data_IF_049439422860
#
_entry.id   IF_049439422860
#
_cell.length_a   1.000
_cell.length_b   1.000
_cell.length_c   1.000
_cell.angle_alpha   90.00
_cell.angle_beta   90.00
_cell.angle_gamma   90.00
#
_symmetry.space_group_name_H-M   'P 1'
#
loop_
_entity.id
_entity.type
_entity.pdbx_description
1 polymer ?
#
# COMPACT_ATOMS: atom_id res chain seq x y z
N UNK A 1 -11.98 -34.79 -22.26
CA UNK A 1 -11.88 -33.39 -21.69
C UNK A 1 -10.51 -33.27 -21.54
N UNK A 2 -9.39 -32.64 -22.35
CA UNK A 2 -8.30 -32.37 -21.52
C UNK A 2 -8.47 -31.29 -20.92
N UNK A 3 -8.14 -31.15 -19.75
CA UNK A 3 -7.85 -30.31 -18.72
C UNK A 3 -6.03 -30.12 -18.53
N UNK A 4 -5.96 -28.84 -18.76
CA UNK A 4 -4.31 -28.26 -18.86
C UNK A 4 -4.05 -27.23 -17.63
N UNK A 5 -4.17 -28.00 -16.33
CA UNK A 5 -4.12 -26.64 -15.08
C UNK A 5 -2.71 -26.01 -14.95
N UNK A 6 -2.35 -24.77 -15.09
CA UNK A 6 -1.43 -24.50 -14.84
C UNK A 6 -1.88 -23.21 -13.45
N UNK A 7 -1.15 -23.34 -12.51
CA UNK A 7 -1.67 -22.42 -11.25
C UNK A 7 -2.93 -22.56 -10.99
N UNK A 8 -3.25 -21.72 -10.79
CA UNK A 8 -4.87 -20.88 -10.56
C UNK A 8 -5.98 -20.69 -11.81
N UNK A 9 -5.54 -21.54 -13.16
CA UNK A 9 -5.97 -21.73 -14.73
C UNK A 9 -6.43 -22.89 -14.70
N UNK A 10 -7.90 -23.07 -15.31
CA UNK A 10 -7.70 -24.09 -15.69
C UNK A 10 -8.34 -23.71 -17.37
N UNK A 11 -7.83 -24.57 -18.08
CA UNK A 11 -8.62 -23.83 -19.92
C UNK A 11 -9.29 -25.92 -20.13
N UNK A 12 -10.64 -25.12 -20.55
CA UNK A 12 -11.34 -26.19 -21.60
C UNK A 12 -11.28 -26.26 -22.75
N UNK A 13 -11.64 -27.04 -23.54
CA UNK A 13 -12.12 -26.78 -24.74
C UNK A 13 -13.68 -26.99 -24.84
N UNK A 14 -14.49 -27.70 -23.87
CA UNK A 14 -15.62 -27.53 -23.44
C UNK A 14 -16.34 -27.37 -22.41
N UNK A 15 -17.19 -26.12 -22.32
CA UNK A 15 -17.84 -25.47 -21.89
C UNK A 15 -19.50 -26.24 -21.55
N UNK A 16 -20.36 -26.46 -20.69
CA UNK A 16 -21.68 -26.81 -20.91
C UNK A 16 -22.03 -25.67 -19.69
N UNK A 17 -23.43 -24.86 -20.08
CA UNK A 17 -23.69 -23.73 -19.17
C UNK A 17 -25.20 -24.62 -18.59
N UNK A 18 -25.12 -24.75 -16.99
CA UNK A 18 -25.92 -25.71 -16.18
C UNK A 18 -27.02 -25.02 -16.24
N UNK A 19 -27.04 -24.09 -15.95
CA UNK A 19 -27.85 -22.74 -15.35
C UNK A 19 -27.76 -21.48 -15.27
N UNK A 20 -28.95 -20.27 -15.09
CA UNK A 20 -28.32 -19.14 -14.85
C UNK A 20 -28.37 -19.12 -13.21
N UNK A 21 -27.43 -18.38 -12.32
CA UNK A 21 -27.64 -18.38 -11.12
C UNK A 21 -28.53 -16.97 -11.00
N UNK A 22 -29.88 -16.23 -10.06
CA UNK A 22 -30.33 -15.26 -9.75
C UNK A 22 -29.70 -14.73 -8.78
N UNK A 23 -29.55 -13.64 -9.13
CA UNK A 23 -28.88 -12.36 -8.69
C UNK A 23 -28.64 -12.40 -6.79
N UNK A 24 -29.66 -12.53 -6.70
CA UNK A 24 -30.14 -12.57 -5.11
C UNK A 24 -29.75 -14.20 -4.88
N UNK A 25 -29.40 -15.06 -5.28
CA UNK A 25 -28.94 -16.44 -4.98
C UNK A 25 -27.43 -16.24 -5.16
N UNK A 26 -26.47 -15.40 -5.81
CA UNK A 26 -25.31 -15.05 -5.87
C UNK A 26 -24.72 -14.29 -4.81
N UNK A 27 -25.93 -13.09 -4.26
CA UNK A 27 -25.74 -12.53 -3.10
C UNK A 27 -25.56 -12.91 -2.02
N UNK A 28 -26.57 -14.28 -1.76
CA UNK A 28 -26.44 -15.24 -0.81
C UNK A 28 -25.15 -16.00 -0.60
N UNK A 29 -24.51 -16.58 -2.38
CA UNK A 29 -23.15 -17.36 -1.95
C UNK A 29 -22.07 -16.60 -1.44
N UNK A 30 -21.78 -15.16 -2.03
CA UNK A 30 -20.95 -14.53 -1.86
C UNK A 30 -21.31 -13.38 -0.46
N UNK A 31 -21.55 -13.57 0.50
CA UNK A 31 -21.92 -12.95 1.56
C UNK A 31 -21.97 -13.73 2.62
N UNK A 32 -21.11 -13.32 3.83
CA UNK A 32 -21.56 -14.00 5.39
C UNK A 32 -22.51 -12.81 6.28
N UNK A 33 -24.06 -13.30 5.71
CA UNK A 33 -24.88 -12.30 6.74
C UNK A 33 -26.00 -11.79 5.56
N UNK A 34 -27.14 -11.20 6.29
CA UNK A 34 -28.35 -10.84 5.37
C UNK A 34 -28.59 -9.53 4.88
N UNK A 35 -29.63 -9.52 4.05
CA UNK A 35 -29.65 -7.81 3.80
C UNK A 35 -28.63 -7.24 3.20
N UNK A 36 -27.51 -7.86 2.35
CA UNK A 36 -26.76 -7.23 1.58
C UNK A 36 -26.57 -6.74 0.30
N UNK A 37 -26.36 -6.12 0.34
CA UNK A 37 -26.28 -5.38 -1.08
C UNK A 37 -24.87 -5.33 -1.27
N UNK A 38 -24.11 -5.97 -3.07
CA UNK A 38 -22.90 -6.10 -3.35
C UNK A 38 -22.29 -7.50 -2.58
N UNK A 39 -20.87 -7.06 -2.69
CA UNK A 39 -20.23 -8.85 -2.48
C UNK A 39 -18.93 -8.37 -0.93
N UNK A 40 -18.88 -9.97 -1.11
CA UNK A 40 -17.95 -10.05 -0.02
C UNK A 40 -18.05 -9.39 1.52
N UNK A 41 -19.54 -9.12 1.79
CA UNK A 41 -19.49 -8.59 3.23
C UNK A 41 -19.76 -9.71 3.86
N UNK A 42 -19.21 -9.50 5.61
CA UNK A 42 -19.26 -10.19 6.50
C UNK A 42 -20.46 -9.21 7.67
N UNK A 43 -21.50 -9.76 8.29
CA UNK A 43 -22.65 -8.94 8.74
C UNK A 43 -23.59 -8.42 8.47
N UNK A 44 -24.51 -8.14 8.68
CA UNK A 44 -26.09 -8.20 8.15
C UNK A 44 -26.01 -6.04 8.44
N UNK A 45 -27.06 -6.10 6.76
CA UNK A 45 -27.34 -4.90 6.35
C UNK A 45 -26.45 -3.83 5.89
N UNK A 46 -25.50 -4.50 5.09
CA UNK A 46 -24.22 -3.53 4.55
C UNK A 46 -24.65 -3.35 2.93
N UNK A 47 -24.41 -2.36 2.46
CA UNK A 47 -24.77 -1.91 1.06
C UNK A 47 -23.32 -1.56 0.95
N UNK A 48 -22.69 -1.78 -0.54
CA UNK A 48 -21.27 -2.01 -1.35
C UNK A 48 -20.85 -3.26 -0.80
N UNK A 49 -19.55 -3.02 -0.89
CA UNK A 49 -18.26 -4.23 -0.97
C UNK A 49 -17.40 -4.34 0.15
N UNK A 50 -16.79 -5.55 0.03
CA UNK A 50 -16.12 -6.06 1.43
C UNK A 50 -16.36 -5.41 2.93
N UNK A 51 -17.42 -5.31 3.14
CA UNK A 51 -17.43 -4.60 4.58
C UNK A 51 -17.85 -5.84 5.89
N UNK A 52 -17.26 -5.41 6.49
CA UNK A 52 -17.05 -6.49 7.74
C UNK A 52 -17.83 -5.65 9.45
N UNK A 53 -18.83 -6.21 9.87
CA UNK A 53 -19.53 -5.72 10.70
C UNK A 53 -21.10 -5.82 9.99
N UNK A 54 -21.62 -4.60 10.64
CA UNK A 54 -23.51 -4.45 10.56
C UNK A 54 -23.40 -3.00 10.06
N UNK A 55 -24.24 -3.14 9.28
CA UNK A 55 -25.61 -1.81 8.61
C UNK A 55 -24.26 -0.58 8.19
N UNK A 56 -23.30 -1.21 7.58
CA UNK A 56 -22.00 -0.40 6.68
C UNK A 56 -22.58 0.25 5.36
N UNK A 57 -22.97 2.01 4.95
CA UNK A 57 -22.83 1.76 3.47
C UNK A 57 -21.89 2.36 2.89
N UNK A 58 -20.96 1.73 2.08
CA UNK A 58 -19.74 1.97 0.99
C UNK A 58 -18.96 0.95 0.89
N UNK A 59 -17.86 0.73 0.71
CA UNK A 59 -17.08 -0.30 0.24
C UNK A 59 -15.92 0.10 1.38
N UNK A 60 -15.09 -1.53 1.58
CA UNK A 60 -13.96 -1.74 2.58
C UNK A 60 -14.42 -1.11 4.24
N UNK A 61 -15.29 -1.31 4.40
CA UNK A 61 -15.33 -1.04 6.09
C UNK A 61 -15.39 -1.88 7.19
N UNK A 62 -14.36 -1.66 8.42
CA UNK A 62 -14.47 -2.39 9.30
C UNK A 62 -15.33 -2.27 10.50
N UNK A 63 -16.14 -2.77 11.69
CA UNK A 63 -16.73 -1.99 12.44
C UNK A 63 -18.43 -1.69 11.65
N UNK A 64 -19.32 -1.16 12.63
CA UNK A 64 -20.70 -1.21 12.51
C UNK A 64 -20.75 0.20 11.96
N UNK A 65 -22.02 0.56 11.59
CA UNK A 65 -22.50 2.04 11.45
C UNK A 65 -21.89 2.90 10.49
N UNK A 66 -20.86 2.77 9.77
CA UNK A 66 -20.07 3.72 8.95
C UNK A 66 -20.83 3.87 7.76
N UNK A 67 -20.91 4.93 6.90
CA UNK A 67 -20.72 6.02 5.64
C UNK A 67 -19.92 6.16 5.18
N UNK A 68 -19.58 6.09 4.22
CA UNK A 68 -18.02 6.10 3.01
C UNK A 68 -17.31 4.98 3.22
N UNK A 69 -16.24 4.82 2.49
CA UNK A 69 -15.25 4.13 2.32
C UNK A 69 -13.72 3.74 3.68
N UNK A 70 -13.41 2.69 3.43
CA UNK A 70 -12.14 2.16 4.31
C UNK A 70 -12.12 3.28 5.39
N UNK A 71 -13.20 3.00 6.28
CA UNK A 71 -13.03 2.93 7.82
C UNK A 71 -13.38 1.93 8.89
N UNK A 72 -12.22 1.79 9.75
CA UNK A 72 -12.63 1.13 10.83
C UNK A 72 -12.82 1.80 12.05
N UNK A 73 -13.52 0.99 13.00
CA UNK A 73 -14.53 1.38 13.92
C UNK A 73 -15.90 1.23 13.18
N UNK A 74 -16.32 2.44 14.38
CA UNK A 74 -17.87 2.30 14.23
C UNK A 74 -18.65 3.89 14.38
N UNK A 75 -19.91 3.81 13.79
CA UNK A 75 -20.32 5.17 13.41
C UNK A 75 -19.88 6.26 12.55
N UNK A 76 -18.86 6.18 11.96
CA UNK A 76 -17.64 7.14 11.22
C UNK A 76 -18.83 7.50 9.68
N UNK A 77 -18.45 9.16 9.53
CA UNK A 77 -19.00 9.06 8.12
C UNK A 77 -18.07 10.34 7.53
N UNK A 78 -17.93 9.56 6.31
CA UNK A 78 -16.75 10.23 5.45
C UNK A 78 -15.45 8.95 5.30
N UNK A 79 -14.42 9.08 5.04
CA UNK A 79 -13.44 8.29 4.05
C UNK A 79 -12.41 7.54 4.96
N UNK A 80 -11.84 6.85 5.27
CA UNK A 80 -10.69 7.04 5.84
C UNK A 80 -10.42 7.15 7.28
N UNK A 81 -11.51 6.09 7.95
CA UNK A 81 -11.48 7.21 9.30
C UNK A 81 -11.15 5.51 10.37
N UNK A 82 -10.01 6.23 10.84
CA UNK A 82 -10.03 4.90 12.42
C UNK A 82 -10.16 5.57 13.58
N UNK A 83 -10.94 4.80 14.32
CA UNK A 83 -11.58 5.14 15.42
C UNK A 83 -13.25 5.40 15.52
N UNK A 84 -13.93 6.40 16.07
CA UNK A 84 -15.39 6.30 16.23
C UNK A 84 -16.03 7.49 16.40
N UNK A 85 -17.47 7.92 15.72
CA UNK A 85 -17.80 8.55 15.76
C UNK A 85 -17.37 10.01 14.80
N UNK A 86 -16.19 9.57 14.09
CA UNK A 86 -15.62 10.88 13.00
C UNK A 86 -16.89 11.33 12.41
N UNK A 87 -16.75 12.13 11.52
CA UNK A 87 -18.29 13.13 10.73
C UNK A 87 -17.40 13.87 9.71
N UNK A 88 -15.99 14.34 9.62
CA UNK A 88 -14.98 13.86 8.25
C UNK A 88 -14.40 12.75 7.62
N UNK A 89 -13.40 13.32 7.00
CA UNK A 89 -12.57 12.14 6.12
C UNK A 89 -11.20 12.42 6.97
N UNK A 90 -10.22 10.97 6.78
CA UNK A 90 -9.30 11.08 7.06
C UNK A 90 -8.68 11.25 8.69
N UNK A 91 -9.37 11.14 9.27
CA UNK A 91 -9.73 11.14 10.93
C UNK A 91 -9.13 9.78 11.72
N UNK A 92 -7.82 9.99 12.92
CA UNK A 92 -8.05 9.37 13.74
C UNK A 92 -8.10 9.53 15.28
N UNK A 93 -8.92 8.77 15.89
CA UNK A 93 -9.57 8.76 17.04
C UNK A 93 -10.85 9.13 17.01
N UNK A 94 -11.54 9.84 17.72
CA UNK A 94 -13.19 9.55 17.98
C UNK A 94 -13.29 11.56 18.18
N UNK A 95 -14.86 11.31 17.19
CA UNK A 95 -15.69 12.42 17.78
C UNK A 95 -15.06 13.85 16.54
N UNK A 96 -14.22 13.37 15.86
CA UNK A 96 -13.36 14.63 14.80
C UNK A 96 -14.68 14.90 14.01
N UNK A 97 -15.05 16.30 13.95
CA UNK A 97 -15.81 16.96 12.84
C UNK A 97 -15.12 17.63 11.70
N UNK A 98 -13.70 17.68 11.38
CA UNK A 98 -12.98 18.17 10.60
C UNK A 98 -11.73 17.47 10.27
N UNK A 99 -11.28 17.53 9.06
CA UNK A 99 -9.86 16.71 9.11
C UNK A 99 -8.53 17.34 9.78
N UNK A 100 -8.13 16.16 10.16
CA UNK A 100 -6.99 16.53 11.25
C UNK A 100 -5.48 16.80 10.42
N UNK A 101 -4.77 17.97 11.37
CA UNK A 101 -3.92 17.74 10.40
C UNK A 101 -2.66 17.00 11.27
N UNK A 102 -1.57 16.58 10.23
CA UNK A 102 -0.76 14.94 10.09
C UNK A 102 0.16 15.89 11.48
N UNK A 103 0.95 14.81 11.93
CA UNK A 103 2.17 14.42 12.54
C UNK A 103 3.33 14.21 11.33
N UNK A 104 4.05 14.83 11.55
CA UNK A 104 4.97 14.68 10.13
C UNK A 104 6.95 15.06 11.06
N UNK A 105 7.73 13.91 10.92
CA UNK A 105 9.13 13.98 11.82
C UNK A 105 8.45 14.19 13.08
N UNK A 106 7.76 13.31 13.86
CA UNK A 106 7.37 14.08 15.47
C UNK A 106 6.74 15.02 15.63
N UNK A 107 6.76 16.13 14.85
CA UNK A 107 6.21 17.51 15.23
C UNK A 107 4.30 17.72 14.56
N UNK A 108 4.11 19.07 14.75
CA UNK A 108 2.68 18.83 14.52
C UNK A 108 2.76 20.05 13.40
N UNK A 109 2.26 19.87 11.88
CA UNK A 109 2.19 20.33 11.14
C UNK A 109 1.12 21.31 10.84
N UNK A 110 0.84 21.76 9.85
CA UNK A 110 -0.44 22.34 9.08
C UNK A 110 -1.22 21.84 7.96
N UNK A 111 -0.32 20.41 7.60
CA UNK A 111 -0.74 19.73 6.50
C UNK A 111 -1.50 18.64 6.86
N UNK A 112 -3.28 18.29 5.91
CA UNK A 112 -3.88 17.52 6.39
C UNK A 112 -3.48 16.11 5.41
N UNK A 113 -3.71 15.25 5.77
CA UNK A 113 -3.09 13.80 5.05
C UNK A 113 -4.24 13.19 3.59
N UNK A 114 -4.70 14.24 3.29
CA UNK A 114 -5.11 14.23 1.60
C UNK A 114 -4.04 15.02 1.33
N UNK A 115 -3.77 16.68 1.98
CA UNK A 115 -2.56 17.21 0.92
C UNK A 115 -1.54 16.20 0.82
N UNK A 116 -0.88 15.57 1.90
CA UNK A 116 0.13 14.62 2.09
C UNK A 116 0.13 13.85 0.76
N UNK A 117 -1.26 13.39 0.58
CA UNK A 117 -1.72 12.26 -0.79
C UNK A 117 -1.21 12.65 -1.88
N UNK A 118 -1.54 14.44 -2.07
CA UNK A 118 -1.47 14.73 -3.18
C UNK A 118 -0.03 15.40 -3.30
N UNK A 119 0.91 15.62 -2.76
CA UNK A 119 2.12 16.13 -2.51
C UNK A 119 3.36 15.46 -3.49
N UNK A 120 4.10 16.55 -4.30
CA UNK A 120 5.19 16.13 -4.97
C UNK A 120 6.20 15.41 -4.31
N UNK A 121 6.56 15.57 -2.79
CA UNK A 121 7.45 15.08 -2.03
C UNK A 121 6.87 12.89 -2.34
N UNK A 122 5.54 13.16 -1.81
CA UNK A 122 4.88 11.64 -1.67
C UNK A 122 4.80 10.71 -2.58
N UNK A 123 4.76 11.72 -4.17
CA UNK A 123 5.29 10.87 -5.56
C UNK A 123 6.37 10.97 -5.80
N UNK A 124 7.72 11.50 -5.22
CA UNK A 124 8.86 11.34 -5.47
C UNK A 124 9.88 9.95 -4.72
N UNK A 125 8.85 9.77 -3.19
CA UNK A 125 8.80 9.31 -2.31
C UNK A 125 8.50 7.63 -2.61
N UNK A 126 7.51 7.59 -3.22
CA UNK A 126 7.10 6.56 -3.89
C UNK A 126 7.55 5.52 -5.06
N UNK A 127 8.67 6.35 -5.39
CA UNK A 127 9.30 5.93 -6.42
C UNK A 127 11.08 5.38 -5.85
N UNK A 128 11.29 5.49 -5.03
CA UNK A 128 12.30 4.47 -4.12
C UNK A 128 12.46 2.83 -5.11
N UNK A 129 13.00 2.48 -5.38
CA UNK A 129 13.07 1.24 -5.87
C UNK A 129 13.23 0.12 -4.97
N UNK A 130 12.68 -0.92 -4.82
CA UNK A 130 13.12 -2.12 -3.37
C UNK A 130 14.13 -3.19 -4.40
N UNK A 131 13.90 -3.60 -5.52
CA UNK A 131 14.35 -4.85 -6.18
C UNK A 131 15.90 -4.07 -7.34
N UNK A 132 16.45 -3.35 -6.96
CA UNK A 132 17.90 -2.84 -8.18
C UNK A 132 18.79 -4.23 -7.88
N UNK A 133 19.41 -4.47 -8.86
CA UNK A 133 20.57 -5.17 -9.14
C UNK A 133 21.49 -4.75 -9.43
N UNK A 134 22.51 -4.91 -9.51
CA UNK A 134 24.25 -4.64 -10.26
C UNK A 134 24.89 -5.72 -10.28
N UNK A 135 25.57 -5.36 -11.19
CA UNK A 135 26.40 -5.82 -11.85
C UNK A 135 27.99 -5.56 -11.43
N UNK A 136 28.60 -6.90 -10.51
CA UNK A 136 29.87 -6.75 -9.89
C UNK A 136 30.88 -7.52 -10.60
N UNK A 137 31.80 -6.13 -11.06
CA UNK A 137 32.68 -6.79 -11.77
C UNK A 137 33.74 -7.96 -10.98
N UNK A 138 34.36 -8.65 -11.81
CA UNK A 138 35.68 -9.78 -10.75
C UNK A 138 36.35 -8.76 -10.57
N UNK A 139 36.93 -7.58 -11.30
CA UNK A 139 37.97 -6.78 -10.35
C UNK A 139 37.97 -6.22 -9.23
N UNK A 140 36.05 -5.68 -9.24
CA UNK A 140 35.77 -4.93 -8.27
C UNK A 140 35.03 -6.16 -7.06
N UNK A 141 35.28 -7.05 -7.30
CA UNK A 141 34.88 -7.99 -5.90
C UNK A 141 36.25 -8.34 -4.83
N UNK A 142 35.22 -7.89 -3.84
CA UNK A 142 36.12 -9.10 -2.77
C UNK A 142 36.20 -10.11 -2.48
N UNK A 143 37.40 -10.70 -1.67
CA UNK A 143 37.72 -12.23 -1.31
C UNK A 143 36.46 -13.06 -1.05
N UNK A 144 35.84 -12.50 -0.22
CA UNK A 144 34.74 -12.85 0.69
C UNK A 144 33.56 -13.28 -0.75
N UNK A 145 33.29 -12.45 -1.42
CA UNK A 145 32.24 -12.28 -2.78
C UNK A 145 32.83 -13.39 -3.52
N UNK A 146 34.27 -13.35 -3.67
CA UNK A 146 34.23 -14.38 -4.87
C UNK A 146 34.11 -15.93 -4.34
N UNK A 147 34.68 -15.89 -3.10
CA UNK A 147 34.31 -17.58 -2.74
C UNK A 147 32.91 -17.56 -2.51
N UNK A 148 31.93 -16.69 -2.21
CA UNK A 148 30.39 -16.92 -2.76
C UNK A 148 30.06 -17.35 -3.71
N UNK A 149 30.34 -16.22 -4.61
CA UNK A 149 30.34 -16.64 -5.85
C UNK A 149 31.03 -17.19 -6.93
N UNK A 150 31.61 -18.46 -6.77
CA UNK A 150 33.06 -19.19 -7.48
C UNK A 150 33.03 -19.57 -9.16
N UNK A 151 31.84 -19.16 -9.47
CA UNK A 151 31.75 -18.82 -11.11
C UNK A 151 32.25 -18.35 -11.82
N UNK A 152 32.43 -16.80 -10.91
CA UNK A 152 33.22 -15.20 -11.29
C UNK A 152 33.83 -15.45 -12.01
N UNK A 153 35.09 -16.42 -12.29
CA UNK A 153 35.97 -16.59 -13.12
C UNK A 153 35.47 -16.60 -14.64
N UNK A 154 34.63 -17.55 -14.96
CA UNK A 154 33.61 -17.69 -16.17
C UNK A 154 32.88 -16.26 -16.37
N UNK A 155 32.51 -16.20 -15.73
CA UNK A 155 31.07 -15.11 -16.30
C UNK A 155 31.04 -13.64 -15.61
N UNK A 156 32.82 -13.26 -15.12
CA UNK A 156 33.41 -12.13 -15.45
C UNK A 156 32.76 -11.28 -13.89
N UNK A 157 32.18 -11.64 -13.44
CA UNK A 157 31.21 -11.11 -11.92
C UNK A 157 30.47 -11.74 -11.48
N UNK A 158 29.44 -11.05 -10.84
CA UNK A 158 28.38 -11.65 -10.31
C UNK A 158 27.24 -10.56 -10.27
N UNK A 159 25.71 -11.33 -10.19
CA UNK A 159 24.76 -9.85 -9.93
C UNK A 159 24.53 -9.87 -8.15
N UNK A 160 24.74 -8.82 -7.78
CA UNK A 160 24.43 -8.20 -6.47
C UNK A 160 23.28 -7.86 -6.25
N UNK A 161 22.37 -8.29 -5.20
CA UNK A 161 20.68 -7.64 -5.14
C UNK A 161 21.48 -6.63 -4.33
N UNK A 162 21.23 -5.45 -4.35
CA UNK A 162 20.71 -4.12 -3.43
C UNK A 162 19.92 -4.34 -1.91
N UNK A 163 20.05 -4.16 -1.16
CA UNK A 163 19.40 -4.07 -0.13
C UNK A 163 18.60 -2.92 -0.24
N UNK A 164 17.48 -2.34 0.98
CA UNK A 164 16.41 -1.86 0.45
C UNK A 164 17.44 0.56 0.85
N UNK A 165 18.19 0.07 1.82
CA UNK A 165 19.07 1.47 1.93
C UNK A 165 20.34 1.49 0.68
N UNK A 166 20.92 0.56 0.15
CA UNK A 166 21.64 0.96 -1.30
C UNK A 166 20.52 1.32 -2.15
N UNK A 167 19.51 0.63 -1.77
CA UNK A 167 18.69 1.34 -3.46
C UNK A 167 18.01 2.91 -3.18
N UNK A 168 17.78 3.09 -1.88
CA UNK A 168 17.06 4.42 -1.13
C UNK A 168 18.11 5.57 -1.68
N UNK A 169 19.80 5.29 -1.19
CA UNK A 169 20.41 5.87 -1.55
C UNK A 169 21.19 6.01 -3.06
N UNK A 170 21.01 5.13 -3.89
CA UNK A 170 20.76 5.46 -5.30
C UNK A 170 19.72 6.11 -6.02
N UNK A 171 18.83 5.57 -5.82
CA UNK A 171 18.05 6.88 -6.35
C UNK A 171 18.08 8.36 -5.30
N UNK A 172 18.47 8.36 -4.36
CA UNK A 172 18.40 10.24 -3.60
C UNK A 172 19.80 10.92 -4.60
N UNK A 173 20.93 9.74 -5.02
CA UNK A 173 21.75 10.63 -5.97
C UNK A 173 21.50 10.47 -7.03
N UNK A 174 20.26 10.35 -7.79
CA UNK A 174 20.01 9.90 -8.88
C UNK A 174 18.86 11.16 -9.22
N UNK A 175 18.68 11.80 -7.92
CA UNK A 175 17.63 12.30 -7.91
C UNK A 175 18.32 14.20 -8.37
N UNK A 176 17.41 15.22 -9.25
CA UNK A 176 18.24 16.55 -9.08
C UNK A 176 17.92 17.24 -8.25
N UNK A 177 18.97 18.52 -7.93
CA UNK A 177 18.69 19.22 -6.94
C UNK A 177 17.23 19.52 -6.84
N UNK A 178 16.47 20.40 -7.69
CA UNK A 178 15.03 20.73 -7.30
C UNK A 178 14.11 19.38 -6.80
N UNK A 179 14.57 18.39 -7.00
CA UNK A 179 13.90 16.97 -6.07
C UNK A 179 14.01 17.27 -4.83
N UNK A 180 15.45 17.19 -4.39
CA UNK A 180 15.75 17.13 -3.56
C UNK A 180 15.40 17.87 -2.53
N UNK A 181 15.08 19.39 -3.07
CA UNK A 181 14.24 20.74 -2.14
C UNK A 181 13.17 20.36 -1.91
N UNK A 182 12.06 19.66 -2.86
CA UNK A 182 11.07 19.19 -2.56
C UNK A 182 10.91 18.21 -1.21
N UNK A 183 11.86 17.33 -0.86
CA UNK A 183 11.82 16.16 0.29
C UNK A 183 12.44 17.45 0.90
N UNK A 184 13.20 17.93 0.81
CA UNK A 184 13.79 18.79 1.96
C UNK A 184 13.10 19.63 2.44
N UNK A 185 11.85 20.15 1.81
CA UNK A 185 10.55 21.35 2.25
C UNK A 185 9.58 20.62 3.13
N UNK A 186 9.36 19.02 2.82
CA UNK A 186 8.76 18.70 4.00
C UNK A 186 8.49 19.10 5.40
N UNK A 187 7.10 19.57 5.38
CA UNK A 187 7.07 20.43 6.91
C UNK A 187 7.82 19.71 8.01
N UNK A 188 8.60 20.24 9.03
CA UNK A 188 9.41 19.87 9.93
C UNK A 188 10.53 18.35 9.54
N UNK A 189 11.04 18.60 8.48
CA UNK A 189 12.03 17.72 7.53
C UNK A 189 13.17 17.51 8.74
N UNK A 190 13.26 16.67 9.23
CA UNK A 190 14.74 15.95 9.73
C UNK A 190 15.46 14.81 9.19
N UNK A 191 16.78 15.49 8.90
CA UNK A 191 17.01 14.43 8.21
C UNK A 191 17.76 12.92 9.20
N UNK A 192 17.45 12.86 10.08
CA UNK A 192 17.89 12.02 11.23
C UNK A 192 16.71 11.02 11.09
N UNK A 193 15.42 11.24 11.25
CA UNK A 193 14.53 10.84 11.53
C UNK A 193 13.99 10.11 9.92
N UNK A 194 14.48 11.01 8.83
CA UNK A 194 14.55 10.86 7.67
C UNK A 194 14.94 9.04 7.08
N UNK A 195 16.28 9.48 7.18
CA UNK A 195 17.09 8.30 7.73
C UNK A 195 16.56 7.10 8.41
N UNK A 196 16.13 7.29 9.58
CA UNK A 196 15.40 6.02 10.09
C UNK A 196 14.25 5.35 9.84
N UNK A 197 13.43 6.09 8.56
CA UNK A 197 12.43 5.76 7.99
C UNK A 197 12.73 5.60 6.69
N UNK A 198 13.64 5.45 5.75
CA UNK A 198 14.09 4.86 4.46
C UNK A 198 15.11 4.69 4.25
N UNK A 199 16.32 4.96 5.32
CA UNK A 199 17.66 3.99 4.92
C UNK A 199 18.25 4.97 3.98
N UNK A 200 17.80 6.29 4.05
CA UNK A 200 18.48 7.35 2.78
C UNK A 200 18.90 8.37 3.78
N UNK A 201 20.26 8.53 3.51
CA UNK A 201 21.49 10.00 4.36
C UNK A 201 21.29 10.69 3.24
N UNK A 202 20.49 12.12 3.33
CA UNK A 202 20.35 13.45 2.90
C UNK A 202 21.64 14.17 3.22
N UNK A 203 22.40 14.41 2.05
CA UNK A 203 23.60 15.45 2.18
C UNK A 203 22.90 16.75 2.67
N UNK A 204 23.89 17.26 3.82
CA UNK A 204 23.67 18.88 4.04
C UNK A 204 24.00 19.49 3.07
#
# INVERSE_FOLDING_TARGET
VYKRQDGDKSCTDKLEIVREIPWDEVLRIVNIGKNCTGRCNTGDWNTGNRNTGDCNTGDCNTGNRNTGNRNTGDCNTGDRNTGDWNKSSFNTGCFNTEEQKIMLFNKPSNMTYREWLESDARWLLNQIPKDVVEWVYEEDMTDEEKAAHPTYETTGGYLKVLDESECGQLWWGSLSDRRKDIIRAIPNFDSDIFFQCTGVRVDE
#
